data_IF_673372337906
#
_entry.id   IF_673372337906
#
_cell.length_a   1.000
_cell.length_b   1.000
_cell.length_c   1.000
_cell.angle_alpha   90.00
_cell.angle_beta   90.00
_cell.angle_gamma   90.00
#
_symmetry.space_group_name_H-M   'P 1'
#
loop_
_entity.id
_entity.type
_entity.pdbx_description
1 polymer ?
#
# COMPACT_ATOMS: atom_id res chain seq x y z
N UNK A 1 21.67 10.25 -4.02
CA UNK A 1 21.42 9.21 -2.56
C UNK A 1 20.27 8.90 -2.17
N UNK A 2 19.90 7.74 -2.10
CA UNK A 2 18.59 7.92 -1.70
C UNK A 2 18.80 7.11 -0.37
N UNK A 3 17.44 7.99 0.69
CA UNK A 3 17.53 7.26 1.65
C UNK A 3 16.79 5.94 2.31
N UNK A 4 17.52 5.28 3.04
CA UNK A 4 17.50 3.73 3.75
C UNK A 4 16.50 3.70 4.48
N UNK A 5 15.43 4.72 5.12
CA UNK A 5 15.14 4.72 5.61
C UNK A 5 13.58 4.68 4.65
N UNK A 6 12.80 2.80 5.36
CA UNK A 6 11.79 2.35 5.03
C UNK A 6 10.50 2.35 5.83
N UNK A 7 9.08 2.27 5.95
CA UNK A 7 8.05 1.82 6.44
C UNK A 7 8.24 0.36 6.68
N UNK A 8 8.39 0.03 8.12
CA UNK A 8 7.32 -1.56 8.37
C UNK A 8 6.16 -1.49 9.09
N UNK A 9 5.33 -2.60 8.28
CA UNK A 9 4.03 -3.23 8.43
C UNK A 9 4.21 -4.30 9.57
N UNK A 10 3.18 -4.67 10.47
CA UNK A 10 2.83 -5.59 11.31
C UNK A 10 3.34 -6.75 10.41
N UNK A 11 3.83 -8.02 10.50
CA UNK A 11 3.55 -9.28 10.84
C UNK A 11 2.47 -9.92 10.60
N UNK A 12 1.26 -9.42 10.94
CA UNK A 12 -0.41 -9.81 11.07
C UNK A 12 -0.97 -8.95 9.45
N UNK A 13 -0.12 -8.13 8.91
CA UNK A 13 -0.88 -7.32 7.76
C UNK A 13 -1.49 -7.60 6.97
N UNK A 14 -2.59 -8.03 6.40
CA UNK A 14 -2.81 -8.81 4.75
C UNK A 14 -2.10 -8.68 4.04
N UNK A 15 -1.51 -9.31 3.08
CA UNK A 15 -1.04 -9.48 1.73
C UNK A 15 -1.47 -8.02 0.80
N UNK A 16 -2.81 -7.88 0.64
CA UNK A 16 -3.51 -6.75 -0.24
C UNK A 16 -3.38 -5.37 0.70
N UNK A 17 -2.97 -5.42 1.59
CA UNK A 17 -2.82 -4.13 2.46
C UNK A 17 -1.60 -3.69 2.66
N UNK A 18 -0.57 -4.34 2.48
CA UNK A 18 0.69 -4.53 2.65
C UNK A 18 1.31 -3.92 1.00
N UNK A 19 1.03 -4.43 0.46
CA UNK A 19 1.30 -3.55 -1.46
C UNK A 19 0.71 -2.57 -1.66
N UNK A 20 -0.69 -1.97 -0.82
CA UNK A 20 -0.94 -0.82 -1.64
C UNK A 20 -0.09 -0.10 -0.21
N UNK A 21 0.19 -0.26 1.17
CA UNK A 21 0.54 0.43 1.94
C UNK A 21 2.01 1.02 0.91
N UNK A 22 2.89 -0.05 0.47
CA UNK A 22 4.00 -0.19 0.14
C UNK A 22 3.88 0.83 -1.41
N UNK A 23 3.01 0.50 -2.21
CA UNK A 23 2.55 1.82 -3.31
C UNK A 23 2.53 2.98 -3.17
N UNK A 24 1.68 3.22 -1.89
CA UNK A 24 1.66 4.88 -1.51
C UNK A 24 3.07 5.34 -0.49
N UNK A 25 3.93 4.90 -0.36
CA UNK A 25 5.23 5.74 -0.20
C UNK A 25 6.17 5.09 -0.88
N UNK A 26 5.90 5.00 -2.56
CA UNK A 26 7.01 5.10 -3.58
C UNK A 26 7.88 6.05 -3.56
N UNK A 27 8.85 5.89 -3.73
CA UNK A 27 9.99 6.84 -3.73
C UNK A 27 9.58 7.41 -5.05
N UNK A 28 9.61 7.09 -6.36
CA UNK A 28 9.03 7.32 -7.40
C UNK A 28 7.55 8.42 -7.22
N UNK A 29 7.26 9.36 -7.21
CA UNK A 29 5.68 10.12 -6.95
C UNK A 29 4.58 9.54 -8.26
N UNK A 30 4.96 9.23 -9.10
CA UNK A 30 4.78 8.67 -10.30
C UNK A 30 4.15 7.28 -10.12
N UNK A 31 4.50 6.58 -9.25
CA UNK A 31 4.26 4.91 -9.08
C UNK A 31 3.14 5.31 -7.46
N UNK A 32 2.96 6.25 -7.31
CA UNK A 32 1.91 5.88 -5.72
C UNK A 32 0.36 6.25 -7.01
N UNK A 33 -0.64 5.27 -6.28
CA UNK A 33 -1.27 4.91 -7.05
C UNK A 33 -2.42 6.18 -6.66
N UNK A 34 -3.34 6.72 -7.31
CA UNK A 34 -4.30 7.99 -6.94
C UNK A 34 -5.36 7.65 -5.66
N UNK A 35 -5.88 8.28 -5.25
CA UNK A 35 -7.08 7.87 -4.52
C UNK A 35 -8.20 7.26 -4.57
N UNK A 36 -8.31 7.28 -5.59
CA UNK A 36 -9.39 6.73 -5.94
C UNK A 36 -8.68 4.61 -6.22
N UNK A 37 -7.85 4.53 -6.88
CA UNK A 37 -7.39 3.59 -6.93
C UNK A 37 -7.07 3.06 -5.39
N UNK A 38 -6.75 3.62 -4.75
CA UNK A 38 -6.12 2.87 -3.05
C UNK A 38 -7.59 2.67 -2.77
N UNK A 39 -8.50 3.82 -2.62
CA UNK A 39 -10.06 3.44 -2.00
C UNK A 39 -10.55 2.00 -2.95
N UNK A 40 -10.47 1.67 -4.29
CA UNK A 40 -10.76 0.80 -4.72
C UNK A 40 -10.01 -0.62 -4.48
N UNK A 41 -8.41 -0.71 -4.27
CA UNK A 41 -7.96 -1.48 -3.05
C UNK A 41 -8.11 -1.80 -1.85
N UNK A 42 -8.57 -0.82 -1.01
CA UNK A 42 -8.95 -0.85 0.06
C UNK A 42 -10.50 -1.90 0.08
N UNK A 43 -11.41 -1.56 -0.61
CA UNK A 43 -12.87 -1.84 -1.20
C UNK A 43 -12.41 -3.46 -1.32
N UNK A 44 -11.67 -3.79 -1.89
CA UNK A 44 -11.80 -5.46 -2.14
C UNK A 44 -10.90 -6.22 -1.04
N UNK A 45 -10.15 -5.78 -0.35
CA UNK A 45 -9.62 -5.84 1.20
C UNK A 45 -10.22 -6.34 1.76
N UNK A 46 -11.44 -5.24 1.61
CA UNK A 46 -12.34 -5.31 3.25
C UNK A 46 -13.56 -6.23 2.31
N UNK A 47 -13.91 -6.48 1.46
CA UNK A 47 -14.92 -7.30 0.46
C UNK A 47 -14.34 -8.87 0.25
N UNK A 48 -13.23 -9.05 0.31
CA UNK A 48 -12.28 -10.59 1.40
C UNK A 48 -12.28 -10.97 2.01
N UNK A 49 -12.87 -10.13 3.22
CA UNK A 49 -12.67 -10.44 4.75
C UNK A 49 -14.03 -10.90 5.08
N UNK A 50 -15.38 -10.92 3.84
CA UNK A 50 -16.40 -11.33 4.32
C UNK A 50 -16.58 -12.50 3.98
#
# INVERSE_FOLDING_TARGET
MQGKLHVKFSETCPPIILELGMACVAIDPVARPTAAEALYQLQVALAEQQ
#
